data_IF_540831877848
#
_entry.id   IF_540831877848
#
_cell.length_a   1.000
_cell.length_b   1.000
_cell.length_c   1.000
_cell.angle_alpha   90.00
_cell.angle_beta   90.00
_cell.angle_gamma   90.00
#
_symmetry.space_group_name_H-M   'P 1'
#
loop_
_entity.id
_entity.type
_entity.pdbx_description
1 polymer ?
#
# COMPACT_ATOMS: atom_id res chain seq x y z
N UNK A 1 26.43 -27.00 25.09
CA UNK A 1 25.55 -26.29 24.25
C UNK A 1 26.21 -25.76 23.10
N UNK A 2 25.85 -26.21 21.89
CA UNK A 2 26.68 -25.45 20.68
C UNK A 2 25.61 -24.02 20.55
N UNK A 3 26.61 -23.35 19.85
CA UNK A 3 26.10 -21.53 19.56
C UNK A 3 24.97 -21.52 18.28
N UNK A 4 24.79 -22.58 17.78
CA UNK A 4 23.54 -23.13 16.80
C UNK A 4 22.18 -23.14 17.53
N UNK A 5 22.34 -24.30 18.22
CA UNK A 5 21.80 -24.70 19.77
C UNK A 5 20.65 -23.23 19.79
N UNK A 6 21.22 -22.89 21.12
CA UNK A 6 21.20 -21.27 21.74
C UNK A 6 20.65 -20.34 20.60
N UNK A 7 20.53 -20.41 19.48
CA UNK A 7 20.02 -19.29 18.32
C UNK A 7 18.82 -20.15 18.24
N UNK A 8 18.57 -21.46 17.72
CA UNK A 8 17.15 -21.92 17.68
C UNK A 8 16.50 -22.12 18.75
N UNK A 9 17.03 -22.10 19.87
CA UNK A 9 16.15 -21.98 21.11
C UNK A 9 15.67 -20.49 21.70
N UNK A 10 16.55 -19.70 21.11
CA UNK A 10 16.00 -18.17 21.17
C UNK A 10 14.95 -17.78 20.11
N UNK A 11 15.43 -18.21 19.26
CA UNK A 11 13.76 -17.98 17.59
C UNK A 11 12.92 -18.11 18.12
N UNK A 12 13.10 -20.02 18.76
CA UNK A 12 11.72 -20.70 19.42
C UNK A 12 10.86 -20.11 20.23
N UNK A 13 11.48 -19.43 21.43
CA UNK A 13 11.38 -18.61 21.94
C UNK A 13 10.88 -17.29 22.03
N UNK A 14 11.01 -16.28 21.03
CA UNK A 14 10.49 -15.55 20.42
C UNK A 14 9.33 -15.61 19.28
N UNK A 15 9.28 -17.19 18.84
CA UNK A 15 7.81 -17.30 18.05
C UNK A 15 6.64 -17.73 19.37
N UNK A 16 7.05 -18.52 20.74
CA UNK A 16 6.30 -18.57 21.17
C UNK A 16 5.65 -17.84 21.72
N UNK A 17 6.84 -16.89 22.14
CA UNK A 17 6.18 -15.58 22.92
C UNK A 17 5.21 -14.38 22.06
N UNK A 18 5.52 -14.38 20.62
CA UNK A 18 4.81 -13.61 19.39
C UNK A 18 3.67 -14.28 19.53
N UNK A 19 3.50 -15.34 19.31
CA UNK A 19 2.41 -16.26 19.26
C UNK A 19 1.38 -16.54 20.50
N UNK A 20 1.90 -16.36 21.60
CA UNK A 20 1.12 -16.17 22.95
C UNK A 20 0.57 -14.70 23.25
N UNK A 21 0.87 -13.62 22.72
CA UNK A 21 0.86 -11.98 22.83
C UNK A 21 -0.13 -12.06 21.75
N UNK A 22 0.03 -12.40 20.35
CA UNK A 22 -0.83 -12.43 19.44
C UNK A 22 -2.58 -13.15 19.93
N UNK A 23 -2.41 -14.22 20.48
CA UNK A 23 -3.57 -15.08 20.65
C UNK A 23 -3.99 -15.02 22.23
N UNK A 24 -3.00 -14.38 23.20
CA UNK A 24 -3.95 -13.97 24.72
C UNK A 24 -3.72 -12.83 24.77
N UNK A 25 -3.52 -11.74 24.36
CA UNK A 25 -3.43 -10.32 24.68
C UNK A 25 -5.29 -10.19 24.21
N UNK A 26 -5.73 -10.43 22.98
CA UNK A 26 -7.52 -10.16 22.84
C UNK A 26 -7.88 -11.04 23.88
N UNK A 27 -7.93 -11.97 24.75
CA UNK A 27 -8.91 -12.55 25.37
C UNK A 27 -8.33 -11.69 27.10
N UNK A 28 -7.58 -10.79 27.15
CA UNK A 28 -7.00 -10.43 28.66
C UNK A 28 -7.39 -9.04 28.51
N UNK A 29 -7.11 -8.03 27.41
CA UNK A 29 -7.15 -6.91 26.77
C UNK A 29 -7.83 -6.28 25.87
N UNK A 30 -9.03 -7.06 25.74
CA UNK A 30 -10.28 -6.89 24.88
C UNK A 30 -10.21 -6.06 23.77
N UNK A 31 -9.05 -6.35 23.16
CA UNK A 31 -8.61 -5.37 22.03
C UNK A 31 -9.63 -6.44 20.67
N UNK A 32 -10.58 -5.01 20.43
CA UNK A 32 -11.81 -5.80 19.92
C UNK A 32 -11.30 -5.96 18.32
N UNK A 33 -12.06 -6.63 17.16
CA UNK A 33 -11.36 -6.97 16.41
C UNK A 33 -11.41 -5.67 15.37
N UNK A 34 -10.11 -5.19 14.44
CA UNK A 34 -10.32 -3.84 13.89
C UNK A 34 -11.15 -3.41 13.31
N UNK A 35 -11.91 -2.45 13.60
CA UNK A 35 -13.01 -2.37 13.20
C UNK A 35 -13.03 -1.33 12.07
N UNK A 36 -11.91 -1.24 11.63
CA UNK A 36 -11.34 -0.46 9.87
C UNK A 36 -10.62 -1.75 9.40
N UNK A 37 -11.47 -2.43 8.57
CA UNK A 37 -12.21 -3.46 7.24
C UNK A 37 -13.20 -3.62 6.53
N UNK A 38 -13.68 -1.68 6.33
CA UNK A 38 -14.62 -1.65 5.39
C UNK A 38 -14.14 -2.51 4.24
N UNK A 39 -15.05 -3.97 4.04
CA UNK A 39 -15.55 -4.39 2.89
C UNK A 39 -15.63 -3.42 1.46
N UNK A 40 -14.68 -3.47 0.27
CA UNK A 40 -14.84 -2.42 -0.58
C UNK A 40 -16.31 -3.08 -1.37
N UNK A 41 -17.00 -2.01 -1.18
CA UNK A 41 -18.48 -1.70 -1.77
C UNK A 41 -18.42 -1.29 -3.45
N UNK A 42 -19.42 -1.81 -3.48
CA UNK A 42 -19.92 -2.07 -5.47
C UNK A 42 -20.31 -0.79 -5.32
N UNK A 43 -20.13 0.45 -6.56
CA UNK A 43 -20.09 1.48 -6.83
C UNK A 43 -21.18 1.23 -7.95
N UNK A 44 -20.53 1.19 -8.91
CA UNK A 44 -21.39 0.71 -10.54
C UNK A 44 -20.97 -0.66 -11.23
N UNK A 45 -21.82 -1.15 -11.60
CA UNK A 45 -21.64 -2.61 -12.60
C UNK A 45 -21.67 -1.98 -14.19
N UNK A 46 -21.44 -2.78 -14.81
CA UNK A 46 -21.27 -3.16 -16.45
C UNK A 46 -21.57 -4.46 -17.00
N UNK A 47 -22.67 -4.73 -17.24
CA UNK A 47 -22.91 -6.04 -17.82
C UNK A 47 -23.70 -5.53 -19.04
N UNK A 48 -24.52 -7.00 -19.49
CA UNK A 48 -25.00 -7.21 -20.57
C UNK A 48 -25.95 -6.53 -21.35
N UNK A 49 -26.62 -6.14 -19.55
CA UNK A 49 -28.00 -5.35 -19.73
C UNK A 49 -27.77 -3.69 -19.75
N UNK A 50 -26.42 -2.98 -19.53
CA UNK A 50 -25.83 -1.81 -19.54
C UNK A 50 -25.44 -1.36 -18.10
N UNK A 51 -25.33 -0.04 -18.20
CA UNK A 51 -24.61 0.47 -16.71
C UNK A 51 -25.47 0.79 -15.75
N UNK A 52 -25.22 0.27 -14.47
CA UNK A 52 -25.65 0.58 -13.57
C UNK A 52 -25.10 1.04 -11.99
N UNK A 53 -25.91 1.89 -11.43
CA UNK A 53 -25.83 2.75 -10.37
C UNK A 53 -26.16 2.23 -8.85
N UNK A 54 -25.44 1.84 -7.45
CA UNK A 54 -25.88 1.61 -6.24
C UNK A 54 -25.97 -0.07 -5.70
N UNK A 55 -25.63 0.27 -4.35
CA UNK A 55 -25.49 -1.30 -3.74
C UNK A 55 -26.84 -2.02 -3.91
N UNK A 56 -27.95 -1.30 -3.57
CA UNK A 56 -29.07 -1.76 -3.70
C UNK A 56 -29.63 -3.12 -4.98
N UNK A 57 -28.83 -3.18 -6.10
CA UNK A 57 -28.82 -4.45 -6.72
C UNK A 57 -28.23 -5.60 -6.61
N UNK A 58 -27.09 -5.80 -5.85
CA UNK A 58 -26.27 -6.65 -5.29
C UNK A 58 -26.65 -7.26 -3.86
N UNK A 59 -28.06 -7.52 -3.07
CA UNK A 59 -28.46 -8.17 -2.26
C UNK A 59 -28.71 -9.44 -2.46
N UNK A 60 -28.98 -9.70 -4.36
CA UNK A 60 -28.96 -11.25 -5.19
C UNK A 60 -27.84 -11.60 -5.47
N UNK A 61 -27.02 -11.25 -5.43
CA UNK A 61 -25.32 -12.43 -6.30
C UNK A 61 -25.86 -12.50 -7.47
N UNK A 62 -24.83 -12.13 -8.33
CA UNK A 62 -24.24 -12.57 -9.55
C UNK A 62 -25.05 -12.20 -10.74
N UNK A 63 -24.86 -10.92 -11.05
CA UNK A 63 -24.98 -10.64 -12.90
C UNK A 63 -23.66 -11.98 -13.16
N UNK A 64 -24.04 -13.05 -13.56
CA UNK A 64 -23.22 -14.07 -14.17
C UNK A 64 -22.64 -13.19 -15.73
N UNK A 65 -21.49 -12.34 -15.26
CA UNK A 65 -20.90 -11.97 -16.80
C UNK A 65 -20.98 -10.37 -17.02
N UNK A 66 -21.16 -9.76 -15.33
CA UNK A 66 -20.90 -8.29 -15.95
C UNK A 66 -19.73 -8.25 -14.76
N UNK A 67 -18.89 -6.79 -14.97
CA UNK A 67 -17.98 -6.53 -14.40
C UNK A 67 -18.12 -5.27 -13.59
N UNK A 68 -18.08 -5.28 -12.19
CA UNK A 68 -18.15 -4.63 -10.71
C UNK A 68 -17.09 -3.75 -10.47
N UNK A 69 -17.30 -2.49 -10.52
CA UNK A 69 -16.44 -1.92 -9.70
C UNK A 69 -16.53 -0.95 -8.94
N UNK A 70 -15.74 -1.40 -7.67
CA UNK A 70 -15.92 -0.88 -5.77
C UNK A 70 -15.11 0.55 -5.99
N UNK A 71 -15.55 0.96 -4.64
CA UNK A 71 -15.37 2.37 -4.04
C UNK A 71 -13.40 2.01 -4.00
N UNK A 72 -12.94 0.57 -3.32
CA UNK A 72 -11.38 0.41 -3.65
C UNK A 72 -10.27 0.51 -4.81
N UNK A 73 -11.44 0.32 -6.02
CA UNK A 73 -10.95 0.14 -7.39
C UNK A 73 -10.53 1.66 -7.94
N UNK A 74 -11.66 3.07 -7.46
CA UNK A 74 -11.67 3.97 -7.76
C UNK A 74 -10.76 4.67 -6.65
N UNK A 75 -10.41 4.74 -5.69
CA UNK A 75 -9.41 5.05 -5.10
C UNK A 75 -7.92 4.30 -5.42
N UNK A 76 -7.87 3.43 -5.61
CA UNK A 76 -6.47 2.80 -6.39
C UNK A 76 -6.39 3.33 -7.95
N UNK A 77 -7.45 3.69 -9.07
CA UNK A 77 -7.43 4.96 -9.65
C UNK A 77 -6.59 6.12 -9.62
N UNK A 78 -7.63 6.48 -8.21
CA UNK A 78 -7.23 7.82 -7.64
C UNK A 78 -5.77 8.15 -7.43
N UNK A 79 -5.26 7.01 -6.65
CA UNK A 79 -3.84 7.48 -5.94
C UNK A 79 -3.18 7.58 -7.63
N UNK A 80 -3.41 6.02 -8.51
CA UNK A 80 -2.42 6.55 -10.17
C UNK A 80 -2.37 7.26 -10.33
N UNK A 81 -3.63 7.87 -10.19
CA UNK A 81 -3.57 9.04 -11.59
C UNK A 81 -3.07 10.05 -10.90
N UNK A 82 -3.10 10.41 -9.69
CA UNK A 82 -2.33 11.75 -8.70
C UNK A 82 -0.85 11.43 -9.13
N UNK A 83 -0.03 10.49 -8.40
CA UNK A 83 0.93 9.82 -8.34
C UNK A 83 1.44 10.19 -10.20
N UNK A 84 0.91 9.76 -11.25
CA UNK A 84 1.12 10.03 -12.72
C UNK A 84 1.71 11.41 -12.89
N UNK A 85 0.53 12.18 -12.07
CA UNK A 85 0.53 13.64 -12.64
C UNK A 85 1.70 14.70 -12.26
N UNK A 86 2.25 13.48 -10.83
CA UNK A 86 2.98 14.60 -10.28
C UNK A 86 4.13 14.28 -10.12
N UNK A 87 4.41 12.62 -10.85
CA UNK A 87 5.99 12.18 -11.48
C UNK A 87 6.28 13.00 -12.69
N UNK A 88 4.95 13.18 -13.64
CA UNK A 88 4.92 13.86 -14.74
C UNK A 88 5.78 15.68 -14.86
N UNK A 89 4.65 15.87 -13.77
CA UNK A 89 5.26 17.64 -13.35
C UNK A 89 6.94 17.53 -12.75
N UNK A 90 6.90 16.57 -11.96
CA UNK A 90 8.71 16.77 -11.47
C UNK A 90 9.35 16.22 -12.75
N UNK A 91 9.16 15.55 -14.01
CA UNK A 91 9.86 15.37 -14.59
C UNK A 91 9.61 16.38 -16.21
N UNK A 92 9.05 17.04 -15.93
CA UNK A 92 8.91 17.99 -16.84
C UNK A 92 9.84 18.74 -17.26
N UNK A 93 10.38 19.78 -16.13
CA UNK A 93 11.40 21.03 -16.71
C UNK A 93 12.54 20.75 -15.61
N UNK A 94 13.27 19.77 -15.82
CA UNK A 94 14.04 19.42 -14.81
C UNK A 94 15.49 20.31 -15.41
N UNK A 95 15.67 21.17 -14.38
CA UNK A 95 16.75 22.07 -14.93
C UNK A 95 18.48 21.51 -13.78
N UNK A 96 19.30 21.99 -14.52
CA UNK A 96 20.72 21.54 -14.09
C UNK A 96 20.76 22.37 -12.55
N UNK A 97 20.76 23.22 -12.60
CA UNK A 97 20.50 24.02 -10.80
C UNK A 97 19.03 23.64 -10.38
N UNK A 98 18.67 22.67 -9.63
CA UNK A 98 17.19 22.56 -9.48
C UNK A 98 16.80 23.98 -8.79
N UNK A 99 15.17 24.31 -8.67
CA UNK A 99 15.27 24.98 -8.00
C UNK A 99 13.25 25.16 -7.89
N UNK A 100 12.77 25.49 -6.84
CA UNK A 100 11.20 25.66 -6.17
C UNK A 100 10.71 24.07 -6.16
N UNK A 101 10.27 23.52 -6.81
CA UNK A 101 9.35 22.23 -6.80
C UNK A 101 10.76 20.82 -7.25
N UNK A 102 11.05 20.95 -7.87
CA UNK A 102 12.30 20.12 -8.56
C UNK A 102 12.96 19.59 -6.76
N UNK A 103 14.00 20.73 -6.32
CA UNK A 103 14.24 20.74 -4.67
C UNK A 103 13.42 19.88 -4.05
N UNK A 104 12.43 20.00 -4.09
CA UNK A 104 11.75 18.85 -2.80
C UNK A 104 11.47 17.82 -3.71
N UNK A 105 11.32 17.49 -4.73
CA UNK A 105 11.49 16.18 -5.23
C UNK A 105 12.64 15.21 -5.53
N UNK A 106 13.49 15.70 -5.93
CA UNK A 106 15.37 15.33 -5.80
C UNK A 106 14.99 15.00 -3.89
N UNK A 107 15.14 15.97 -3.35
CA UNK A 107 15.38 15.50 -1.79
C UNK A 107 14.71 14.34 -1.39
N UNK A 108 13.11 14.23 -1.71
CA UNK A 108 12.62 13.18 -1.41
C UNK A 108 13.14 11.64 -2.14
N UNK A 109 13.31 11.96 -3.33
CA UNK A 109 13.46 11.18 -4.19
C UNK A 109 15.43 10.03 -4.07
N UNK A 110 16.02 11.38 -4.10
CA UNK A 110 17.34 11.03 -3.56
C UNK A 110 17.51 10.14 -2.15
N UNK A 111 17.59 11.23 -1.27
CA UNK A 111 17.24 10.61 -0.25
C UNK A 111 16.42 9.14 0.09
N UNK A 112 15.70 9.21 -0.69
CA UNK A 112 15.11 7.67 -0.51
C UNK A 112 15.51 6.28 -1.26
N UNK A 113 16.49 6.95 -2.28
CA UNK A 113 17.23 5.98 -3.18
C UNK A 113 18.77 5.95 -2.55
N UNK A 114 18.88 6.89 -1.48
CA UNK A 114 20.55 6.23 -0.58
C UNK A 114 19.72 5.88 0.34
N UNK A 115 18.68 5.74 0.88
CA UNK A 115 18.36 4.77 2.36
C UNK A 115 18.15 3.59 1.49
N UNK A 116 17.67 3.33 0.52
CA UNK A 116 17.22 1.90 0.10
C UNK A 116 18.77 1.33 -0.68
N UNK A 117 19.27 2.32 -0.98
CA UNK A 117 21.27 1.88 -0.84
C UNK A 117 21.84 1.56 -0.04
N UNK A 118 21.41 1.84 1.33
CA UNK A 118 22.07 1.31 2.43
C UNK A 118 21.88 -0.22 2.69
N UNK A 119 20.88 -1.14 1.91
CA UNK A 119 20.48 -2.20 2.49
C UNK A 119 20.98 -3.15 1.24
N UNK A 120 20.77 -2.81 -0.29
CA UNK A 120 21.32 -3.24 -0.89
C UNK A 120 22.20 -2.59 -1.76
N UNK A 121 23.21 -2.15 -2.42
CA UNK A 121 24.08 -0.87 -3.44
C UNK A 121 23.84 -1.64 -4.35
N UNK A 122 24.12 -3.39 -4.54
CA UNK A 122 24.27 -3.47 -6.16
C UNK A 122 23.71 -3.89 -6.68
N UNK A 123 21.93 -4.29 -6.18
CA UNK A 123 20.90 -4.30 -6.80
C UNK A 123 19.89 -3.20 -6.91
N UNK A 124 20.27 -2.31 -6.32
CA UNK A 124 19.23 -0.89 -6.22
C UNK A 124 18.88 -0.53 -7.58
N UNK A 125 20.13 -0.03 -8.23
CA UNK A 125 19.49 0.39 -9.54
C UNK A 125 18.71 -0.19 -10.36
N UNK A 126 18.16 -1.70 -9.89
CA UNK A 126 17.26 -2.28 -10.97
C UNK A 126 16.43 -2.51 -10.36
N UNK A 127 16.43 -2.04 -8.99
CA UNK A 127 15.29 -2.83 -8.09
C UNK A 127 14.51 -1.27 -7.79
N UNK A 128 15.22 -0.10 -7.96
CA UNK A 128 14.41 1.01 -7.76
C UNK A 128 13.24 1.57 -8.05
N UNK A 129 13.19 1.62 -9.66
CA UNK A 129 11.45 1.89 -10.49
C UNK A 129 10.93 0.94 -9.49
N UNK A 130 10.63 -0.25 -9.30
CA UNK A 130 9.56 -0.98 -8.64
C UNK A 130 9.37 -0.34 -6.74
N UNK A 131 10.49 -0.69 -6.52
CA UNK A 131 10.94 -0.30 -4.64
C UNK A 131 9.75 1.10 -4.59
N UNK A 132 10.56 2.12 -5.51
CA UNK A 132 10.28 3.15 -5.38
C UNK A 132 8.50 3.43 -5.57
N UNK A 133 8.15 2.83 -6.91
CA UNK A 133 6.64 2.81 -7.27
C UNK A 133 5.99 2.23 -6.27
N UNK A 134 6.29 1.08 -5.47
CA UNK A 134 5.44 0.73 -4.27
C UNK A 134 5.67 1.65 -3.49
N UNK A 135 6.65 1.63 -2.58
CA UNK A 135 6.25 2.88 -1.42
C UNK A 135 5.51 4.06 -1.67
N UNK A 136 5.74 4.81 -2.67
CA UNK A 136 5.08 5.82 -3.03
C UNK A 136 3.70 5.66 -3.33
N UNK A 137 3.22 4.25 -4.05
CA UNK A 137 1.73 4.13 -4.09
C UNK A 137 1.14 4.21 -2.72
N UNK A 138 2.00 2.97 -1.74
CA UNK A 138 1.05 2.93 -0.31
C UNK A 138 1.27 4.20 0.45
N UNK A 139 2.74 5.07 0.67
CA UNK A 139 2.23 6.23 0.96
C UNK A 139 1.27 7.28 0.33
N UNK A 140 0.46 7.19 -0.58
CA UNK A 140 -0.25 7.85 -1.04
C UNK A 140 -1.32 7.84 -1.08
N UNK A 141 -1.68 6.37 -0.84
CA UNK A 141 -2.60 5.13 -0.54
C UNK A 141 -3.44 5.56 0.80
N UNK A 142 -2.10 5.28 1.92
CA UNK A 142 -2.63 5.91 3.29
C UNK A 142 -2.73 7.31 3.75
N UNK A 143 -2.50 7.98 2.83
CA UNK A 143 -2.68 9.40 2.90
C UNK A 143 -3.88 9.95 2.25
N UNK A 144 -4.31 9.57 1.45
CA UNK A 144 -5.76 9.35 1.15
C UNK A 144 -6.94 9.08 2.00
N UNK A 145 -6.38 7.72 2.28
CA UNK A 145 -7.48 7.12 3.66
C UNK A 145 -8.12 8.00 4.49
N UNK A 146 -6.98 8.82 4.86
CA UNK A 146 -6.95 9.59 6.20
C UNK A 146 -8.02 10.92 5.66
N UNK A 147 -8.48 11.28 4.49
CA UNK A 147 -8.93 12.21 3.94
C UNK A 147 -10.67 11.91 4.40
N UNK A 148 -11.42 12.77 5.50
CA UNK A 148 -12.93 12.49 5.53
C UNK A 148 -13.99 12.35 4.41
#
# INVERSE_FOLDING_TARGET
MSTRNKILLGILGLVVISAALRYGLPGIFGVGSPVVSVKAEPIFSIDGSGFHFGPAMFAGGHHPGGFVVTNAMLMALLVTLVLTILSLVAARNVRLVPTGFQNFTEIVVDGMYNTFGSVDRKYIARFWPLVGTIFFYVLMSNWLALVP
#
